data_IF_260176073781
#
_entry.id   IF_260176073781
#
_cell.length_a   1.000
_cell.length_b   1.000
_cell.length_c   1.000
_cell.angle_alpha   90.00
_cell.angle_beta   90.00
_cell.angle_gamma   90.00
#
_symmetry.space_group_name_H-M   'P 1'
#
loop_
_entity.id
_entity.type
_entity.pdbx_description
1 polymer ?
#
# COMPACT_ATOMS: atom_id res chain seq x y z
N UNK A 1 7.33 54.46 17.15
CA UNK A 1 6.46 54.05 15.59
C UNK A 1 5.69 52.87 16.71
N UNK A 2 4.62 52.65 16.94
CA UNK A 2 3.24 51.86 16.63
C UNK A 2 3.44 50.62 16.14
N UNK A 3 2.78 49.42 17.27
CA UNK A 3 1.71 49.56 17.39
C UNK A 3 0.54 48.98 16.81
N UNK A 4 0.53 47.58 16.66
CA UNK A 4 -0.65 46.65 16.10
C UNK A 4 -1.07 45.86 16.23
N UNK A 5 -2.26 44.92 16.48
CA UNK A 5 -2.72 43.78 17.32
C UNK A 5 -2.33 42.57 16.76
N UNK A 6 -2.71 41.28 17.49
CA UNK A 6 -3.12 40.30 17.12
C UNK A 6 -4.61 40.02 17.28
N UNK A 7 -5.28 39.46 16.05
CA UNK A 7 -6.75 38.84 15.88
C UNK A 7 -6.94 38.04 14.79
N UNK A 8 -7.90 37.18 14.81
CA UNK A 8 -8.59 36.50 15.30
C UNK A 8 -8.92 35.48 14.94
N UNK A 9 -9.56 34.55 16.48
CA UNK A 9 -10.47 33.50 16.44
C UNK A 9 -11.95 33.61 16.01
N UNK A 10 -12.78 33.19 14.77
CA UNK A 10 -14.31 33.88 15.22
C UNK A 10 -14.66 33.32 13.19
N UNK A 11 -15.65 31.93 13.46
CA UNK A 11 -17.51 32.14 13.25
C UNK A 11 -17.39 32.49 11.68
N UNK A 12 -18.52 32.14 11.05
CA UNK A 12 -19.84 31.68 11.01
C UNK A 12 -20.03 31.13 9.61
N UNK A 13 -20.51 29.97 9.66
CA UNK A 13 -21.98 29.55 8.96
C UNK A 13 -21.90 30.20 7.46
N UNK A 14 -23.23 29.50 6.64
CA UNK A 14 -23.75 28.29 6.84
C UNK A 14 -24.82 28.40 5.36
N UNK A 15 -25.11 27.05 5.13
CA UNK A 15 -26.63 27.29 3.96
C UNK A 15 -25.92 25.87 3.24
N UNK A 16 -26.26 24.96 3.40
CA UNK A 16 -27.54 24.12 3.17
C UNK A 16 -28.06 23.81 1.76
N UNK A 17 -27.99 22.91 0.85
CA UNK A 17 -29.22 22.30 -0.13
C UNK A 17 -28.68 21.13 -0.67
N UNK A 18 -28.77 19.69 -0.05
CA UNK A 18 -30.08 19.10 -0.16
C UNK A 18 -30.40 18.51 -1.25
N UNK A 19 -29.79 17.47 -1.93
CA UNK A 19 -30.53 16.34 -2.52
C UNK A 19 -30.62 14.63 -2.19
N UNK A 20 -31.85 14.14 -1.04
CA UNK A 20 -32.20 13.14 -1.26
C UNK A 20 -32.41 12.25 -2.22
N UNK A 21 -32.02 11.30 -2.65
CA UNK A 21 -32.48 10.02 -3.34
C UNK A 21 -31.84 8.72 -2.18
N UNK A 22 -33.15 8.25 -1.10
CA UNK A 22 -33.04 7.29 -0.95
C UNK A 22 -33.78 6.08 -1.80
N UNK A 23 -33.05 5.02 -2.29
CA UNK A 23 -33.95 3.64 -2.49
C UNK A 23 -32.94 2.84 -2.45
N UNK A 24 -32.38 2.16 -1.78
CA UNK A 24 -33.06 0.91 -1.34
C UNK A 24 -32.61 -0.44 -2.11
N UNK A 25 -31.60 -1.61 -1.68
CA UNK A 25 -32.24 -2.89 -1.27
C UNK A 25 -31.60 -3.18 0.12
N UNK A 26 -32.15 -3.06 1.20
CA UNK A 26 -31.80 -4.16 1.95
C UNK A 26 -30.72 -5.40 2.06
N UNK A 27 -29.64 -6.36 2.39
CA UNK A 27 -29.03 -7.45 2.79
C UNK A 27 -27.48 -7.25 3.75
N UNK A 28 -28.39 -7.41 5.05
CA UNK A 28 -27.12 -8.33 6.09
C UNK A 28 -26.63 -8.72 6.15
N UNK A 29 -25.40 -8.12 5.95
CA UNK A 29 -23.93 -8.58 5.55
C UNK A 29 -22.92 -7.88 6.86
N UNK A 30 -23.41 -7.11 7.74
CA UNK A 30 -22.70 -7.08 8.65
C UNK A 30 -22.66 -7.73 9.94
N UNK A 31 -23.55 -8.67 9.87
CA UNK A 31 -23.22 -10.24 10.83
C UNK A 31 -22.99 -11.61 9.79
N UNK A 32 -22.37 -11.49 9.00
CA UNK A 32 -21.42 -12.67 8.72
C UNK A 32 -20.27 -12.42 9.88
N UNK A 33 -20.27 -13.35 10.76
CA UNK A 33 -19.40 -13.80 11.62
C UNK A 33 -17.97 -13.12 11.78
N UNK A 34 -17.50 -12.79 12.57
CA UNK A 34 -16.44 -11.74 13.37
C UNK A 34 -15.42 -13.21 13.50
N UNK A 35 -15.78 -14.29 13.97
CA UNK A 35 -15.09 -16.14 13.93
C UNK A 35 -14.58 -16.08 12.47
N UNK A 36 -15.35 -15.94 11.71
CA UNK A 36 -15.08 -16.74 10.27
C UNK A 36 -13.95 -15.40 9.52
N UNK A 37 -13.97 -14.09 9.85
CA UNK A 37 -13.10 -13.11 9.11
C UNK A 37 -11.57 -13.65 9.58
N UNK A 38 -11.65 -13.87 11.15
CA UNK A 38 -10.34 -14.74 11.79
C UNK A 38 -9.52 -15.48 10.83
N UNK A 39 -10.26 -16.82 10.36
CA UNK A 39 -9.64 -18.09 10.46
C UNK A 39 -9.63 -17.73 8.53
N UNK A 40 -10.21 -16.78 7.68
CA UNK A 40 -9.55 -17.09 6.36
C UNK A 40 -8.74 -15.63 6.06
N UNK A 41 -8.39 -14.68 7.24
CA UNK A 41 -7.15 -13.72 7.51
C UNK A 41 -5.79 -14.73 7.95
N UNK A 42 -6.15 -15.91 8.86
CA UNK A 42 -5.04 -16.57 9.15
C UNK A 42 -4.52 -17.37 7.97
N UNK A 43 -5.86 -17.84 7.25
CA UNK A 43 -5.36 -19.31 6.04
C UNK A 43 -4.75 -18.04 4.70
N UNK A 44 -5.21 -16.35 4.98
CA UNK A 44 -4.80 -15.50 3.68
C UNK A 44 -3.37 -15.36 3.74
N UNK A 45 -3.19 -15.48 5.67
CA UNK A 45 -1.89 -15.21 5.62
C UNK A 45 -0.91 -16.11 5.42
N UNK A 46 -0.67 -16.99 5.81
CA UNK A 46 -0.35 -18.40 5.39
C UNK A 46 -0.03 -18.77 3.89
N UNK A 47 -1.07 -18.74 3.29
CA UNK A 47 -1.01 -18.70 1.96
C UNK A 47 -0.14 -17.32 1.13
N UNK A 48 -0.06 -16.32 1.79
CA UNK A 48 0.96 -15.43 1.62
C UNK A 48 1.85 -15.39 1.50
N UNK A 49 2.49 -16.04 2.58
CA UNK A 49 4.03 -16.15 3.03
C UNK A 49 4.81 -17.08 2.78
N UNK A 50 3.76 -18.67 2.42
CA UNK A 50 4.24 -19.94 1.88
C UNK A 50 4.21 -20.43 0.38
N UNK A 51 3.09 -20.03 -0.32
CA UNK A 51 2.46 -20.24 -1.32
C UNK A 51 2.45 -18.81 -2.50
N UNK A 52 2.47 -17.17 -1.79
CA UNK A 52 2.70 -16.07 -2.49
C UNK A 52 4.21 -15.55 -2.37
N UNK A 53 5.08 -16.66 -2.03
CA UNK A 53 6.49 -16.23 -1.79
C UNK A 53 6.98 -14.97 -1.26
N UNK A 54 5.77 -14.89 -0.37
CA UNK A 54 6.24 -13.90 0.79
C UNK A 54 6.82 -13.85 1.65
N UNK A 55 7.95 -14.92 2.09
CA UNK A 55 8.96 -15.10 2.81
C UNK A 55 10.13 -14.25 2.50
N UNK A 56 10.12 -14.87 0.91
CA UNK A 56 11.80 -14.74 0.16
C UNK A 56 11.39 -12.98 0.09
N UNK A 57 10.48 -12.93 -0.39
CA UNK A 57 10.11 -11.09 -0.68
C UNK A 57 10.26 -10.18 0.63
N UNK A 58 9.91 -10.74 1.51
CA UNK A 58 10.44 -10.37 2.95
C UNK A 58 11.99 -10.01 3.31
N UNK A 59 12.37 -11.11 2.93
CA UNK A 59 13.50 -11.57 3.64
C UNK A 59 14.61 -10.67 2.61
N UNK A 60 13.94 -10.93 1.32
CA UNK A 60 15.09 -9.69 0.34
C UNK A 60 14.67 -8.41 0.54
N UNK A 61 13.73 -7.89 0.55
CA UNK A 61 13.88 -6.24 1.22
C UNK A 61 14.66 -6.09 2.68
N UNK A 62 14.27 -6.86 4.08
CA UNK A 62 15.08 -6.73 4.93
C UNK A 62 16.31 -6.67 4.94
N UNK A 63 17.04 -7.66 4.22
CA UNK A 63 18.69 -7.66 3.58
C UNK A 63 18.86 -6.27 3.05
N UNK A 64 18.09 -6.45 1.73
CA UNK A 64 18.69 -5.26 1.38
C UNK A 64 18.79 -3.62 1.61
N UNK A 65 17.44 -3.85 2.83
CA UNK A 65 17.00 -2.57 3.42
C UNK A 65 18.04 -2.10 4.66
N UNK A 66 19.00 -3.44 5.44
CA UNK A 66 19.74 -3.44 6.30
C UNK A 66 21.01 -2.92 5.49
N UNK A 67 20.98 -3.68 4.33
CA UNK A 67 22.61 -3.52 3.65
C UNK A 67 22.77 -2.22 3.11
N UNK A 68 21.46 -1.45 2.56
CA UNK A 68 21.52 -0.32 2.37
C UNK A 68 21.33 1.13 3.69
N UNK A 69 21.43 0.30 4.27
CA UNK A 69 20.59 1.77 5.48
C UNK A 69 21.95 2.67 5.83
N UNK A 70 23.34 2.58 5.65
CA UNK A 70 24.16 3.48 5.45
C UNK A 70 23.91 4.58 3.85
N UNK A 71 22.79 4.13 3.05
CA UNK A 71 22.08 4.93 2.33
C UNK A 71 21.13 5.79 2.33
N UNK A 72 21.26 5.53 4.05
CA UNK A 72 20.12 6.61 4.73
C UNK A 72 18.85 6.54 4.13
N UNK A 73 18.08 7.30 3.05
CA UNK A 73 16.43 7.37 3.04
C UNK A 73 16.05 5.87 2.48
N UNK A 74 17.16 5.20 1.55
CA UNK A 74 17.07 3.98 0.76
C UNK A 74 16.50 2.98 1.34
N UNK A 75 17.51 2.46 2.26
CA UNK A 75 17.56 1.81 3.46
C UNK A 75 15.93 1.57 4.30
N UNK A 76 16.21 2.99 4.75
CA UNK A 76 14.49 2.74 5.78
C UNK A 76 13.23 2.89 4.15
N UNK A 77 13.15 3.58 3.64
CA UNK A 77 11.94 3.04 2.64
C UNK A 77 11.93 1.23 2.17
N UNK A 78 13.32 0.87 2.20
CA UNK A 78 13.31 -0.82 1.90
C UNK A 78 12.91 -1.68 2.71
N UNK A 79 13.09 -0.94 4.54
CA UNK A 79 12.75 -1.65 5.29
C UNK A 79 10.84 -1.28 5.91
N UNK A 80 10.72 -0.14 5.40
CA UNK A 80 9.24 -0.08 4.90
C UNK A 80 8.62 -1.12 4.67
N UNK A 81 9.11 -1.00 3.07
CA UNK A 81 8.69 -2.24 2.29
C UNK A 81 8.67 -3.89 2.80
N UNK A 82 9.73 -4.18 3.85
CA UNK A 82 9.61 -5.24 3.92
C UNK A 82 8.54 -5.30 5.42
N UNK A 83 8.39 -4.39 6.12
CA UNK A 83 6.89 -4.45 7.11
C UNK A 83 5.67 -4.51 6.43
N UNK A 84 5.75 -3.76 5.10
CA UNK A 84 4.26 -3.70 4.17
C UNK A 84 4.01 -5.44 4.42
N UNK A 85 5.31 -5.86 3.28
CA UNK A 85 4.79 -7.13 3.12
C UNK A 85 4.96 -8.23 4.27
N UNK A 86 5.17 -7.95 5.28
CA UNK A 86 4.97 -8.45 6.40
C UNK A 86 3.32 -8.35 6.82
N UNK A 87 2.89 -7.26 7.04
CA UNK A 87 1.60 -7.08 7.10
C UNK A 87 0.93 -6.45 6.23
N UNK A 88 0.40 -6.96 5.05
CA UNK A 88 -0.06 -6.30 4.00
C UNK A 88 -1.56 -5.34 4.22
N UNK A 89 -2.27 -6.33 4.85
CA UNK A 89 -3.67 -5.54 5.16
C UNK A 89 -4.04 -4.66 5.88
N UNK A 90 -2.45 -4.36 6.75
CA UNK A 90 -2.20 -2.86 7.74
C UNK A 90 -1.87 -1.47 6.92
N UNK A 91 -1.44 -1.96 5.79
CA UNK A 91 -0.97 -0.85 4.42
C UNK A 91 -1.56 -0.90 3.63
N UNK A 92 -2.05 0.54 3.24
CA UNK A 92 -2.27 0.68 2.01
C UNK A 92 -1.22 1.31 1.14
N UNK A 93 -0.97 0.86 -0.12
CA UNK A 93 0.00 1.45 -1.01
C UNK A 93 -0.23 1.95 -2.55
N UNK A 94 0.16 3.18 -2.22
CA UNK A 94 -0.08 4.11 -3.50
C UNK A 94 1.20 4.20 -4.20
N UNK A 95 1.16 3.11 -5.62
CA UNK A 95 2.07 3.41 -6.48
C UNK A 95 2.38 4.89 -7.19
N UNK A 96 3.89 5.11 -7.31
CA UNK A 96 4.09 6.58 -7.95
C UNK A 96 3.32 7.38 -9.43
N UNK A 97 2.80 8.25 -9.61
CA UNK A 97 2.39 8.68 -10.39
C UNK A 97 3.94 8.44 -12.08
N UNK A 98 3.88 7.85 -12.48
CA UNK A 98 4.49 7.62 -13.63
C UNK A 98 5.21 9.26 -14.37
N UNK A 99 4.71 10.18 -14.10
CA UNK A 99 4.90 11.30 -14.58
C UNK A 99 6.02 12.34 -13.66
N UNK A 100 5.72 12.45 -12.86
CA UNK A 100 6.73 13.73 -11.77
C UNK A 100 8.12 13.37 -11.80
N UNK A 101 8.47 14.25 -12.71
CA UNK A 101 9.53 14.66 -12.18
C UNK A 101 11.53 14.46 -12.36
N UNK A 102 12.14 14.27 -13.53
CA UNK A 102 13.87 13.83 -13.15
C UNK A 102 14.19 15.14 -12.45
N UNK A 103 14.19 14.32 -11.16
CA UNK A 103 15.04 15.23 -9.91
C UNK A 103 16.39 14.80 -9.40
N UNK A 104 16.99 15.27 -8.12
CA UNK A 104 18.11 14.33 -7.97
C UNK A 104 17.63 13.21 -7.29
N UNK A 105 18.22 12.21 -7.79
CA UNK A 105 17.65 10.68 -7.64
C UNK A 105 17.72 9.27 -8.51
N UNK A 106 17.22 10.45 -9.88
CA UNK A 106 17.12 9.90 -11.07
C UNK A 106 17.76 8.67 -11.14
N UNK A 107 19.48 8.30 -11.43
CA UNK A 107 20.11 7.74 -11.61
C UNK A 107 20.38 6.65 -10.53
N UNK A 108 19.89 6.84 -9.28
CA UNK A 108 19.88 5.62 -8.55
C UNK A 108 18.51 4.80 -8.35
N UNK A 109 17.28 5.44 -8.51
CA UNK A 109 16.01 4.71 -9.09
C UNK A 109 16.39 4.17 -10.48
N UNK A 110 16.89 4.47 -10.96
CA UNK A 110 17.17 3.78 -12.63
C UNK A 110 17.50 2.89 -12.34
N UNK A 111 19.08 3.09 -11.62
CA UNK A 111 19.96 1.83 -11.94
C UNK A 111 19.04 0.72 -10.96
N UNK A 112 17.95 0.85 -9.60
CA UNK A 112 17.81 0.19 -9.03
C UNK A 112 16.82 -0.66 -9.67
N UNK A 113 15.73 0.30 -10.70
CA UNK A 113 14.80 -0.29 -11.50
C UNK A 113 15.15 -1.08 -12.60
N UNK A 114 16.26 -0.58 -12.83
CA UNK A 114 17.03 -2.11 -14.19
C UNK A 114 17.42 -3.09 -13.30
N UNK A 115 18.11 -3.47 -12.02
CA UNK A 115 18.96 -4.34 -11.61
C UNK A 115 17.99 -5.53 -10.83
N UNK A 116 17.08 -4.35 -10.24
CA UNK A 116 16.46 -4.88 -9.31
C UNK A 116 14.50 -4.88 -8.99
N UNK A 117 13.94 -3.76 -8.94
CA UNK A 117 12.72 -3.23 -9.37
C UNK A 117 12.21 -3.54 -10.43
N UNK A 118 12.87 -4.39 -11.53
CA UNK A 118 12.16 -4.84 -13.07
C UNK A 118 11.61 -6.25 -12.58
N UNK A 119 12.98 -6.94 -11.74
CA UNK A 119 12.84 -8.48 -11.71
C UNK A 119 11.91 -8.48 -10.55
N UNK A 120 11.55 -7.77 -9.50
CA UNK A 120 10.91 -7.63 -8.44
C UNK A 120 9.67 -7.23 -9.02
N UNK A 121 9.42 -6.27 -10.07
CA UNK A 121 7.96 -6.01 -10.58
C UNK A 121 7.54 -7.61 -11.40
N UNK A 122 8.44 -8.19 -12.09
CA UNK A 122 7.90 -9.04 -12.86
C UNK A 122 7.53 -10.63 -11.92
N UNK A 123 8.25 -10.69 -11.03
CA UNK A 123 7.95 -12.02 -9.79
C UNK A 123 6.95 -11.82 -9.33
N UNK A 124 6.13 -9.68 -8.96
CA UNK A 124 5.28 -9.45 -8.42
C UNK A 124 3.85 -10.13 -9.52
N UNK A 125 3.97 -9.78 -10.59
CA UNK A 125 2.86 -9.65 -11.44
C UNK A 125 2.95 -10.72 -11.91
N UNK A 126 3.74 -12.02 -12.25
CA UNK A 126 3.91 -13.27 -12.24
C UNK A 126 2.66 -14.27 -11.42
N UNK A 127 3.38 -13.92 -9.75
CA UNK A 127 2.15 -14.26 -9.01
C UNK A 127 0.45 -13.67 -8.81
N UNK A 128 0.81 -12.27 -9.20
CA UNK A 128 -0.89 -11.71 -9.58
C UNK A 128 -1.37 -12.27 -10.13
N UNK A 129 -1.10 -12.45 -11.61
CA UNK A 129 -1.61 -13.54 -12.47
C UNK A 129 -1.97 -14.86 -12.24
N UNK A 130 -1.05 -15.38 -12.26
CA UNK A 130 -1.32 -16.84 -11.10
C UNK A 130 -2.66 -16.83 -10.14
N UNK A 131 -2.52 -15.97 -9.15
CA UNK A 131 -3.43 -15.76 -8.18
C UNK A 131 -4.79 -14.57 -8.84
N UNK A 132 -4.27 -14.54 -10.32
CA UNK A 132 -5.77 -13.67 -10.82
C UNK A 132 -7.15 -14.36 -10.63
N UNK A 133 -7.15 -15.72 -10.74
CA UNK A 133 -9.03 -16.30 -10.69
C UNK A 133 -9.22 -16.26 -9.78
N UNK A 134 -8.82 -15.96 -8.30
CA UNK A 134 -8.86 -15.88 -7.35
C UNK A 134 -9.61 -14.60 -6.76
N UNK A 135 -9.44 -13.49 -7.65
CA UNK A 135 -10.49 -12.25 -8.09
C UNK A 135 -11.67 -12.73 -8.57
N UNK A 136 -12.02 -13.69 -9.08
CA UNK A 136 -13.35 -14.00 -9.49
C UNK A 136 -14.34 -14.48 -7.58
N UNK A 137 -13.61 -15.18 -6.81
CA UNK A 137 -14.15 -15.82 -5.56
C UNK A 137 -13.67 -14.43 -4.84
N UNK A 138 -13.93 -13.21 -5.33
CA UNK A 138 -13.42 -12.03 -4.33
C UNK A 138 -12.37 -11.61 -3.32
N UNK A 139 -11.39 -12.77 -4.27
CA UNK A 139 -10.11 -12.40 -2.85
C UNK A 139 -8.96 -12.06 -3.86
N UNK A 140 -8.93 -10.80 -2.83
CA UNK A 140 -8.47 -9.77 -4.02
C UNK A 140 -6.30 -9.62 -3.89
N UNK A 141 -5.84 -10.67 -3.48
CA UNK A 141 -4.84 -11.57 -3.56
C UNK A 141 -4.02 -10.66 -5.27
N UNK A 142 -4.48 -10.79 -6.04
CA UNK A 142 -3.51 -10.33 -7.12
C UNK A 142 -3.59 -8.86 -6.88
N UNK A 143 -4.50 -7.90 -6.65
CA UNK A 143 -4.65 -7.14 -6.54
C UNK A 143 -3.36 -5.73 -5.58
N UNK A 144 -3.10 -6.77 -4.62
CA UNK A 144 -2.08 -6.78 -3.71
C UNK A 144 -0.79 -6.94 -4.18
N UNK A 145 -0.84 -8.00 -5.16
CA UNK A 145 0.86 -8.70 -5.58
C UNK A 145 0.94 -7.37 -6.44
N UNK A 146 -0.35 -6.54 -7.97
CA UNK A 146 -0.06 -5.86 -8.75
C UNK A 146 0.27 -4.23 -7.78
N UNK A 147 0.02 -4.04 -6.79
CA UNK A 147 0.32 -2.70 -5.99
C UNK A 147 1.25 -2.55 -5.77
N UNK A 148 1.93 -3.95 -4.69
CA UNK A 148 3.07 -4.01 -4.64
C UNK A 148 4.58 -4.04 -5.17
N UNK A 149 3.98 -4.69 -6.46
CA UNK A 149 4.81 -4.79 -7.80
C UNK A 149 5.54 -3.23 -8.48
N UNK A 150 4.46 -2.75 -8.48
CA UNK A 150 4.39 -1.19 -8.81
C UNK A 150 5.27 -0.78 -8.01
N UNK A 151 5.19 -0.76 -7.05
CA UNK A 151 5.78 0.00 -5.49
C UNK A 151 7.33 -0.51 -5.64
N UNK A 152 7.59 -2.08 -6.23
CA UNK A 152 8.47 -2.85 -5.89
C UNK A 152 9.79 -1.89 -7.21
N UNK A 153 8.94 -1.80 -8.27
CA UNK A 153 9.90 -0.86 -9.05
C UNK A 153 10.27 0.61 -8.88
N UNK A 154 9.68 0.90 -8.68
CA UNK A 154 10.04 2.54 -8.08
C UNK A 154 9.00 2.77 -6.45
N UNK A 155 10.09 2.11 -5.59
CA UNK A 155 10.21 2.19 -4.16
C UNK A 155 10.19 3.28 -3.52
N UNK A 156 11.21 4.25 -3.91
CA UNK A 156 11.49 5.78 -3.59
C UNK A 156 10.27 6.91 -3.63
N UNK A 157 8.95 6.67 -4.27
CA UNK A 157 8.32 7.10 -5.09
C UNK A 157 6.82 6.62 -4.17
N UNK A 158 6.97 5.58 -3.66
CA UNK A 158 5.33 4.77 -3.37
C UNK A 158 5.22 5.24 -2.34
N UNK A 159 3.88 6.09 -1.75
CA UNK A 159 3.58 6.20 -0.75
C UNK A 159 2.66 5.11 -0.16
N UNK A 160 3.39 4.77 0.89
CA UNK A 160 2.78 3.44 2.17
C UNK A 160 2.18 4.75 3.17
N UNK A 161 0.61 3.92 3.36
CA UNK A 161 0.05 4.82 4.85
C UNK A 161 -0.21 3.68 5.40
N UNK A 162 -0.37 3.67 6.55
CA UNK A 162 -1.13 2.77 7.75
C UNK A 162 -2.61 3.32 7.42
N UNK A 163 -3.35 1.75 7.39
CA UNK A 163 -4.89 1.98 6.89
C UNK A 163 -5.39 1.92 8.11
N UNK A 164 -6.94 3.26 8.47
CA UNK A 164 -7.12 3.36 9.97
C UNK A 164 -8.23 1.68 9.85
N UNK A 165 -8.80 1.92 11.14
CA UNK A 165 -9.58 0.49 11.48
C UNK A 165 -10.86 1.07 10.91
N UNK A 166 -11.36 0.51 9.95
CA UNK A 166 -12.37 0.46 8.82
C UNK A 166 -12.58 0.94 7.45
N UNK A 167 -11.29 1.03 7.16
CA UNK A 167 -10.70 1.45 5.64
C UNK A 167 -11.09 -0.32 5.26
N UNK A 168 -11.99 -0.62 4.54
CA UNK A 168 -11.36 -2.18 3.15
C UNK A 168 -10.28 -2.00 2.56
#
# INVERSE_FOLDING_TARGET
MAGGPPYSDALLEDGHHKQKHEHQKDGDSTKLNRPQRCCVVFWWILIWYFVGGGIFVILLYLILGILLLPCGKLGKQLLLMARVCISPLKYSIEPADSCVGIGNGFCVELIWALLLGIHLLFIHWLFALLWSPLLICGISIAKQHFFLGMAAFSPFRATIRKKEPGEV
#
